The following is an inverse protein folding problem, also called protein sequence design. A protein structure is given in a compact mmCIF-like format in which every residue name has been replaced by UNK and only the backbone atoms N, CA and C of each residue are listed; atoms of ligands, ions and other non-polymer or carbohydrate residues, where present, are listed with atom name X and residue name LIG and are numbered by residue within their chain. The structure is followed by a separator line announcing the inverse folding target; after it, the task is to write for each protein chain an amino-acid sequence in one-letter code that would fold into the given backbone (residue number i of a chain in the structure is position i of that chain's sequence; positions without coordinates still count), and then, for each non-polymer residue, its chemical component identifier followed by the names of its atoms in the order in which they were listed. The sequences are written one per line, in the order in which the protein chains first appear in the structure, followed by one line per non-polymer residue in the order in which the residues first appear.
data_IF_640563473673
#
_entry.id   IF_640563473673
#
_cell.length_a   1.000
_cell.length_b   1.000
_cell.length_c   1.000
_cell.angle_alpha   90.00
_cell.angle_beta   90.00
_cell.angle_gamma   90.00
#
_symmetry.space_group_name_H-M   'P 1'
#
loop_
_entity.id
_entity.type
_entity.pdbx_description
1 polymer ?
#
# COMPACT_ATOMS: atom_id res chain seq x y z
N UNK A 1 9.92 -1.66 -10.94
CA UNK A 1 8.60 -1.75 -10.99
C UNK A 1 7.16 -1.22 -9.83
N UNK A 2 6.45 -0.91 -10.35
CA UNK A 2 5.49 -0.10 -9.56
C UNK A 2 4.18 -1.32 -8.83
N UNK A 3 4.46 -2.18 -8.06
CA UNK A 3 3.38 -3.10 -7.54
C UNK A 3 3.49 -2.63 -5.93
N UNK A 4 1.94 -2.36 -5.85
CA UNK A 4 1.36 -2.11 -4.73
C UNK A 4 1.24 -3.41 -3.41
N UNK A 5 1.07 -4.36 -4.30
CA UNK A 5 1.31 -5.76 -3.62
C UNK A 5 2.39 -6.03 -3.16
N UNK A 6 3.41 -5.75 -4.35
CA UNK A 6 5.05 -5.88 -3.34
C UNK A 6 5.49 -5.47 -2.19
N UNK A 7 4.77 -4.23 -2.04
CA UNK A 7 4.87 -3.58 -0.76
C UNK A 7 3.69 -4.23 0.39
N UNK A 8 2.77 -4.11 0.10
CA UNK A 8 1.72 -4.43 1.27
C UNK A 8 1.92 -5.91 1.51
N UNK A 9 2.05 -6.87 0.75
CA UNK A 9 2.52 -8.41 1.16
C UNK A 9 3.15 -8.80 2.12
N UNK A 10 4.62 -8.25 2.15
CA UNK A 10 5.88 -8.47 3.09
C UNK A 10 5.16 -7.94 4.17
N UNK A 11 4.53 -6.48 4.24
CA UNK A 11 3.56 -6.13 6.01
C UNK A 11 3.21 -7.08 5.98
N UNK A 12 1.81 -7.60 5.48
CA UNK A 12 0.73 -8.56 6.06
C UNK A 12 1.37 -9.98 6.44
N UNK A 13 2.57 -10.55 5.36
CA UNK A 13 2.66 -11.49 6.28
C UNK A 13 4.03 -11.20 7.91
N UNK A 14 4.11 -9.97 7.88
CA UNK A 14 5.08 -9.37 9.26
C UNK A 14 4.18 -9.96 10.28
N UNK A 15 2.60 -9.30 9.85
CA UNK A 15 1.78 -9.03 10.84
C UNK A 15 1.06 -10.18 11.75
N UNK A 16 1.07 -11.15 10.31
CA UNK A 16 0.70 -12.43 10.47
C UNK A 16 1.29 -13.65 10.83
N UNK A 17 3.09 -13.45 11.14
CA UNK A 17 3.55 -14.02 12.38
C UNK A 17 3.19 -14.80 13.48
N UNK A 18 4.15 -15.56 14.34
CA UNK A 18 3.09 -16.11 15.71
C UNK A 18 4.18 -14.69 16.73
N UNK A 19 5.70 -14.39 16.58
CA UNK A 19 6.40 -13.86 16.77
C UNK A 19 6.69 -12.44 16.29
N UNK A 20 5.47 -11.43 16.92
CA UNK A 20 5.54 -10.00 15.88
C UNK A 20 6.66 -8.79 16.25
N UNK A 21 7.51 -8.57 16.05
CA UNK A 21 8.36 -7.29 16.74
C UNK A 21 7.41 -6.04 15.80
N UNK A 22 6.73 -5.36 16.56
CA UNK A 22 5.87 -4.46 16.79
C UNK A 22 6.86 -3.35 16.30
N UNK A 23 8.19 -3.03 16.27
CA UNK A 23 9.30 -1.49 16.30
C UNK A 23 8.79 -1.92 15.08
N UNK A 24 9.80 -3.06 14.55
CA UNK A 24 10.31 -3.87 13.18
C UNK A 24 8.36 -3.43 11.80
N UNK A 25 7.61 -3.82 12.27
CA UNK A 25 6.46 -3.47 11.88
C UNK A 25 6.12 -2.13 11.35
N UNK A 26 5.97 -1.35 12.66
CA UNK A 26 5.89 0.29 12.78
C UNK A 26 6.95 0.85 11.93
N UNK A 27 8.04 0.64 11.84
CA UNK A 27 9.24 1.11 10.72
C UNK A 27 8.91 0.75 9.32
N UNK A 28 8.55 -0.45 9.13
CA UNK A 28 7.99 -1.13 7.81
C UNK A 28 6.78 -0.14 7.29
N UNK A 29 5.98 -0.03 8.37
CA UNK A 29 4.29 0.52 7.78
C UNK A 29 4.77 2.26 7.66
N UNK A 30 5.65 2.81 8.36
CA UNK A 30 6.00 4.07 7.51
C UNK A 30 6.38 4.13 6.35
N UNK A 31 7.49 2.98 5.90
CA UNK A 31 8.05 3.17 4.87
C UNK A 31 7.65 2.59 3.47
N UNK A 32 6.58 1.97 3.92
CA UNK A 32 5.38 1.38 3.43
C UNK A 32 4.35 2.66 2.44
N UNK A 33 4.31 3.43 3.74
CA UNK A 33 3.24 4.44 3.56
C UNK A 33 3.86 5.76 2.95
N UNK A 34 5.24 5.61 3.16
CA UNK A 34 6.26 6.57 1.98
C UNK A 34 6.00 6.53 0.53
N UNK A 35 5.96 4.92 0.64
CA UNK A 35 6.63 4.29 -0.75
C UNK A 35 5.00 4.75 -1.63
N UNK A 36 4.42 4.22 -1.19
CA UNK A 36 2.57 4.43 -1.87
C UNK A 36 2.27 5.77 -2.25
N UNK A 37 2.80 6.37 -1.53
CA UNK A 37 2.50 8.32 -2.05
C UNK A 37 3.28 8.72 -2.81
N UNK A 38 5.06 7.89 -2.76
CA UNK A 38 5.48 8.06 -3.62
C UNK A 38 5.11 7.66 -5.24
N UNK A 39 4.41 6.66 -5.49
CA UNK A 39 3.91 5.51 -6.54
C UNK A 39 3.00 6.42 -7.03
N UNK A 40 2.07 7.40 -6.38
CA UNK A 40 1.09 8.38 -6.56
C UNK A 40 1.25 9.24 -7.62
N UNK A 41 2.44 10.15 -7.03
CA UNK A 41 3.15 11.30 -7.53
C UNK A 41 4.10 10.55 -8.93
N UNK A 42 4.10 9.62 -8.72
CA UNK A 42 5.18 8.78 -9.99
C UNK A 42 4.40 8.15 -11.01
N UNK A 43 2.83 7.65 -10.74
CA UNK A 43 2.31 6.83 -10.99
C UNK A 43 2.11 7.21 -12.96
N UNK A 44 2.32 7.84 -13.05
CA UNK A 44 2.18 8.42 -14.88
C UNK A 44 3.14 7.63 -15.39
N UNK A 45 4.51 7.22 -14.33
CA UNK A 45 6.09 6.52 -14.83
C UNK A 45 5.25 4.94 -14.98
N UNK A 46 4.91 4.76 -13.76
CA UNK A 46 4.40 3.16 -13.00
C UNK A 46 2.99 2.78 -14.12
N UNK A 47 2.49 3.56 -14.73
CA UNK A 47 1.49 3.13 -14.97
C UNK A 47 1.65 2.60 -16.64
N UNK A 48 2.65 3.20 -17.19
CA UNK A 48 3.16 3.02 -18.60
C UNK A 48 3.59 1.52 -18.81
N UNK A 49 4.57 1.20 -17.90
CA UNK A 49 5.32 -0.25 -17.63
C UNK A 49 4.13 -0.94 -17.70
N UNK A 50 3.21 -0.83 -16.69
CA UNK A 50 2.46 -2.10 -16.52
C UNK A 50 1.34 -1.86 -17.73
N UNK A 51 0.88 -1.09 -18.24
CA UNK A 51 -0.11 -1.19 -19.57
C UNK A 51 0.77 -1.65 -21.02
N UNK A 52 2.41 -1.38 -21.12
CA UNK A 52 3.30 -2.13 -21.91
C UNK A 52 2.88 -3.62 -21.82
N UNK A 53 3.25 -3.71 -20.66
CA UNK A 53 3.12 -5.62 -20.43
C UNK A 53 1.44 -5.96 -20.83
N UNK A 54 0.39 -5.54 -20.11
CA UNK A 54 -1.20 -5.58 -20.39
C UNK A 54 -1.26 -5.65 -22.53
N UNK A 55 -0.55 -4.33 -22.93
CA UNK A 55 -0.54 -4.79 -24.46
C UNK A 55 0.43 -6.01 -24.81
N UNK A 56 1.25 -6.19 -24.76
CA UNK A 56 2.47 -7.37 -24.69
C UNK A 56 1.18 -8.62 -24.50
N UNK A 57 0.46 -8.77 -23.72
CA UNK A 57 -0.61 -9.91 -23.59
C UNK A 57 -1.60 -9.78 -24.31
N UNK A 58 -2.34 -8.80 -24.69
CA UNK A 58 -3.56 -8.35 -25.46
C UNK A 58 -3.03 -8.89 -26.58
N UNK A 59 -1.74 -8.47 -27.69
CA UNK A 59 -1.41 -8.76 -28.52
C UNK A 59 -0.67 -10.40 -29.03
N UNK A 60 -0.41 -10.83 -27.70
CA UNK A 60 -0.18 -12.30 -27.73
C UNK A 60 -1.63 -13.02 -27.72
N UNK A 61 -2.67 -12.75 -27.56
CA UNK A 61 -4.00 -13.51 -27.28
C UNK A 61 -4.95 -12.93 -28.80
N UNK A 62 -4.40 -11.97 -29.61
CA UNK A 62 -5.33 -11.31 -30.33
C UNK A 62 -6.25 -10.54 -29.94
N UNK A 63 -6.24 -10.01 -28.83
CA UNK A 63 -7.29 -8.96 -28.28
C UNK A 63 -6.74 -7.39 -28.09
N UNK A 64 -7.70 -6.45 -28.91
CA UNK A 64 -7.56 -5.14 -29.06
C UNK A 64 -8.01 -4.51 -27.63
N UNK A 65 -7.36 -3.57 -27.03
CA UNK A 65 -7.50 -2.96 -25.87
C UNK A 65 -8.45 -1.88 -26.11
N UNK A 66 -9.33 -1.89 -26.62
CA UNK A 66 -10.03 -0.69 -26.74
C UNK A 66 -10.96 -0.60 -25.35
N UNK A 67 -11.37 1.17 -26.03
CA UNK A 67 -12.02 1.80 -24.69
C UNK A 67 -13.74 1.07 -24.57
N UNK A 68 -13.80 0.02 -23.55
CA UNK A 68 -15.15 -0.70 -24.48
C UNK A 68 -16.46 -0.27 -24.32
N UNK A 69 -16.85 0.96 -23.27
CA UNK A 69 -18.17 1.87 -23.60
C UNK A 69 -18.24 3.34 -22.77
N UNK A 70 -17.93 4.83 -23.84
CA UNK A 70 -18.39 5.66 -23.09
C UNK A 70 -19.88 5.99 -23.23
N UNK A 71 -20.40 5.46 -22.16
CA UNK A 71 -22.41 5.81 -21.97
C UNK A 71 -22.04 7.59 -22.42
N UNK A 72 -22.47 8.16 -23.32
CA UNK A 72 -22.82 9.26 -23.24
C UNK A 72 -23.25 10.28 -22.13
N UNK A 73 -23.87 9.26 -20.83
CA UNK A 73 -24.51 9.57 -19.56
C UNK A 73 -24.17 9.27 -18.44
N UNK A 74 -22.76 9.43 -17.97
CA UNK A 74 -21.72 9.18 -16.83
C UNK A 74 -21.93 9.91 -15.88
N UNK A 75 -23.00 10.28 -14.70
CA UNK A 75 -23.84 11.11 -13.87
C UNK A 75 -22.58 10.70 -12.60
N UNK A 76 -22.36 9.79 -12.42
CA UNK A 76 -21.41 8.94 -10.73
C UNK A 76 -20.38 9.24 -11.28
N UNK A 77 -19.31 9.43 -12.56
CA UNK A 77 -18.28 9.27 -12.40
C UNK A 77 -17.60 10.62 -13.30
N UNK A 78 -16.46 11.27 -13.18
CA UNK A 78 -16.00 12.68 -13.66
C UNK A 78 -15.34 11.77 -15.16
N UNK A 79 -16.17 12.64 -16.28
CA UNK A 79 -16.30 12.21 -17.41
C UNK A 79 -15.30 13.16 -18.30
N UNK A 80 -13.76 12.75 -17.69
CA UNK A 80 -12.43 13.60 -18.70
C UNK A 80 -13.10 13.00 -20.40
N UNK A 81 -12.82 14.01 -21.36
CA UNK A 81 -12.72 13.45 -22.82
C UNK A 81 -11.54 12.83 -22.67
N UNK A 82 -11.19 11.71 -22.48
CA UNK A 82 -10.04 10.58 -22.38
C UNK A 82 -10.20 9.85 -23.63
N UNK A 83 -9.64 10.30 -25.01
CA UNK A 83 -9.46 9.27 -25.74
C UNK A 83 -8.38 8.76 -26.16
N UNK A 84 -7.19 8.47 -24.95
CA UNK A 84 -6.28 7.53 -24.79
C UNK A 84 -6.55 6.30 -24.14
N UNK A 85 -5.99 5.57 -24.54
CA UNK A 85 -6.53 3.91 -23.31
C UNK A 85 -5.96 3.64 -22.15
N UNK A 86 -4.52 4.26 -22.34
CA UNK A 86 -4.11 4.34 -21.09
C UNK A 86 -3.82 5.16 -20.09
N UNK A 87 -4.34 6.49 -20.62
CA UNK A 87 -4.99 7.71 -19.61
C UNK A 87 -6.24 7.33 -19.15
N UNK A 88 -7.07 6.28 -19.92
CA UNK A 88 -8.43 6.21 -19.72
C UNK A 88 -8.58 5.05 -18.49
N UNK A 89 -7.50 3.60 -18.36
CA UNK A 89 -7.21 2.95 -17.44
C UNK A 89 -6.49 3.62 -16.33
N UNK A 90 -5.93 3.95 -16.24
CA UNK A 90 -5.08 4.93 -15.42
C UNK A 90 -6.03 5.79 -14.53
N UNK A 91 -6.99 6.73 -14.68
CA UNK A 91 -7.14 7.67 -13.69
C UNK A 91 -8.78 6.64 -13.44
N UNK A 92 -9.39 5.59 -14.70
CA UNK A 92 -10.86 5.27 -14.27
C UNK A 92 -10.45 3.91 -13.32
N UNK A 93 -9.14 3.06 -12.93
CA UNK A 93 -8.70 1.90 -12.50
C UNK A 93 -7.96 2.17 -11.72
N UNK A 94 -6.40 2.35 -11.91
CA UNK A 94 -5.09 2.63 -11.00
C UNK A 94 -4.95 3.40 -10.18
N UNK A 95 -5.56 4.77 -10.04
CA UNK A 95 -5.61 5.71 -9.54
C UNK A 95 -6.60 5.20 -8.47
N UNK A 96 -7.71 5.07 -8.35
CA UNK A 96 -9.08 4.55 -7.67
C UNK A 96 -8.68 3.59 -6.38
N UNK A 97 -8.27 2.22 -7.00
CA UNK A 97 -7.21 1.08 -6.73
C UNK A 97 -6.37 1.84 -5.39
N UNK A 98 -5.60 2.36 -6.02
CA UNK A 98 -4.06 3.22 -5.51
C UNK A 98 -4.98 3.83 -4.18
N UNK A 99 -5.81 4.64 -4.35
CA UNK A 99 -6.59 5.28 -3.07
C UNK A 99 -7.39 4.91 -1.85
N UNK A 100 -7.83 3.82 -2.71
CA UNK A 100 -8.53 2.77 -2.00
C UNK A 100 -7.71 2.25 -1.22
N UNK A 101 -6.33 1.53 -1.51
CA UNK A 101 -4.79 0.77 -0.34
C UNK A 101 -4.81 2.01 0.35
N UNK A 102 -4.61 3.32 -0.01
CA UNK A 102 -3.84 3.72 0.78
C UNK A 102 -4.51 4.16 2.26
N UNK A 103 -6.03 4.55 1.70
CA UNK A 103 -7.04 4.68 2.66
C UNK A 103 -7.61 3.72 3.73
N UNK A 104 -7.58 2.70 2.92
CA UNK A 104 -7.71 1.34 3.66
C UNK A 104 -6.67 1.07 4.88
N UNK A 105 -5.13 1.45 4.29
CA UNK A 105 -3.70 1.10 5.27
C UNK A 105 -4.32 2.07 6.67
N UNK A 106 -4.31 3.15 6.30
CA UNK A 106 -4.54 4.54 7.02
C UNK A 106 -5.72 4.13 8.42
N UNK A 107 -7.26 3.44 7.56
CA UNK A 107 -7.93 3.00 8.78
C UNK A 107 -7.77 2.57 9.17
N UNK A 108 -7.00 1.32 8.88
CA UNK A 108 -6.79 0.24 9.84
C UNK A 108 -6.06 0.48 10.72
N UNK A 109 -4.39 1.66 10.46
CA UNK A 109 -3.65 2.12 11.73
C UNK A 109 -3.99 3.75 11.64
N UNK A 110 -4.66 3.75 12.32
CA UNK A 110 -5.04 5.00 12.77
C UNK A 110 -3.56 5.58 13.74
N UNK A 111 -3.25 6.87 13.35
CA UNK A 111 -1.90 7.57 14.69
C UNK A 111 -1.93 7.27 16.07
N UNK A 112 -3.44 7.05 16.49
CA UNK A 112 -3.60 7.03 17.86
C UNK A 112 -2.75 5.22 18.50
N UNK A 113 -3.67 4.48 17.56
CA UNK A 113 -2.96 3.02 18.01
C UNK A 113 -1.26 3.05 17.09
N UNK A 114 -0.86 3.51 16.77
CA UNK A 114 0.96 3.49 16.13
C UNK A 114 1.07 4.44 17.47
N UNK A 115 0.48 5.71 18.46
CA UNK A 115 1.34 5.87 19.51
C UNK A 115 1.29 5.14 20.51
N UNK A 116 0.37 4.36 20.55
CA UNK A 116 -0.04 2.92 21.88
C UNK A 116 0.88 1.65 22.08
N UNK A 117 1.70 1.47 20.68
CA UNK A 117 2.18 0.55 20.61
C UNK A 117 3.59 1.12 20.86
N UNK A 118 4.46 2.45 20.68
CA UNK A 118 5.13 2.67 21.12
C UNK A 118 5.56 2.58 22.42
N UNK A 119 4.47 3.01 23.11
CA UNK A 119 3.90 3.02 24.34
C UNK A 119 4.54 1.51 25.16
N UNK A 120 3.80 0.37 24.40
CA UNK A 120 3.80 -0.74 24.94
C UNK A 120 5.44 -1.85 24.89
N UNK A 121 5.85 -0.88 24.09
CA UNK A 121 7.81 -1.60 23.40
C UNK A 121 8.27 -1.09 24.85
N UNK A 122 7.76 0.85 25.14
CA UNK A 122 8.91 1.18 26.35
C UNK A 122 8.21 0.86 27.99
N UNK A 123 6.86 -0.08 27.97
CA UNK A 123 7.06 -0.56 29.17
C UNK A 123 7.33 -1.96 29.17
N UNK A 124 7.38 -2.54 27.69
CA UNK A 124 8.12 -4.03 28.00
C UNK A 124 9.42 -3.94 28.08
N UNK A 125 10.44 -2.86 27.37
CA UNK A 125 11.86 -2.95 27.78
C UNK A 125 11.75 -2.22 29.57
N UNK A 126 10.97 -1.64 30.06
CA UNK A 126 10.69 -0.82 31.31
C UNK A 126 11.04 -2.12 32.27
N UNK A 127 10.27 -3.08 31.98
CA UNK A 127 9.71 -4.63 32.47
C UNK A 127 11.09 -5.17 32.99
N UNK A 128 11.37 -5.04 31.34
CA UNK A 128 12.67 -6.79 31.41
C UNK A 128 14.05 -5.32 31.97
N UNK A 129 14.25 -4.38 31.85
CA UNK A 129 15.33 -3.97 32.76
C UNK A 129 15.05 -4.02 34.22
N UNK A 130 13.97 -4.24 34.60
CA UNK A 130 14.00 -3.98 36.13
C UNK A 130 13.75 -5.47 36.83
N UNK A 131 13.37 -6.76 35.99
CA UNK A 131 12.91 -7.74 35.97
C UNK A 131 15.31 -8.54 35.87
N UNK A 132 15.77 -7.67 35.34
CA UNK A 132 17.58 -8.38 35.01
C UNK A 132 17.41 -7.50 36.20
N UNK A 133 17.39 -6.57 37.31
CA UNK A 133 17.86 -5.68 38.31
C UNK A 133 17.52 -6.45 39.23
N UNK A 134 16.25 -7.28 39.70
CA UNK A 134 15.83 -7.72 40.96
C UNK A 134 17.02 -9.22 40.44
N UNK A 135 17.29 -9.61 40.04
CA UNK A 135 17.98 -11.04 39.60
C UNK A 135 19.76 -10.62 39.85
N UNK A 136 19.67 -9.28 39.73
CA UNK A 136 21.60 -9.33 39.94
C UNK A 136 21.52 -8.48 41.55
N UNK A 137 20.68 -8.08 42.57
CA UNK A 137 20.82 -8.13 43.66
C UNK A 137 20.82 -9.14 44.42
N UNK A 138 20.62 -10.34 44.18
CA UNK A 138 20.32 -11.64 44.84
C UNK A 138 21.52 -12.95 44.80
N UNK A 139 22.83 -12.28 44.21
CA UNK A 139 23.66 -13.06 44.42
C UNK A 139 24.78 -11.97 45.16
#
# INVERSE_FOLDING_TARGET
MCNIFSLTLPFSKLLQKPDIDLKCALKYFTDMTKALANQRNTAIVCFKDLFQEAKDIAEKTNFDISITRISQVQKKRASHAIKDPETYFRVSVFLPILDSVIEDTKSRFPEETLELYNLHVCMSGYLITNSVQDMSEKN
#
